data_IF_823893601855
#
_entry.id   IF_823893601855
#
_cell.length_a   1.000
_cell.length_b   1.000
_cell.length_c   1.000
_cell.angle_alpha   90.00
_cell.angle_beta   90.00
_cell.angle_gamma   90.00
#
_symmetry.space_group_name_H-M   'P 1'
#
loop_
_entity.id
_entity.type
_entity.pdbx_description
1 polymer ?
#
# COMPACT_ATOMS: atom_id res chain seq x y z
N UNK A 1 4.43 61.51 -17.42
CA UNK A 1 4.78 61.96 -15.84
C UNK A 1 5.62 61.00 -15.66
N UNK A 2 6.92 60.91 -15.81
CA UNK A 2 7.66 61.97 -14.38
C UNK A 2 7.93 61.68 -13.28
N UNK A 3 8.56 60.87 -12.28
CA UNK A 3 10.05 61.29 -12.46
C UNK A 3 10.74 60.02 -11.28
N UNK A 4 12.26 59.74 -12.42
CA UNK A 4 13.23 59.12 -11.45
C UNK A 4 13.63 60.12 -10.19
N UNK A 5 13.83 59.81 -8.83
CA UNK A 5 15.28 60.46 -8.12
C UNK A 5 16.16 59.67 -7.45
N UNK A 6 17.55 59.83 -7.77
CA UNK A 6 18.89 58.68 -6.89
C UNK A 6 19.64 59.83 -6.22
N UNK A 7 20.50 59.11 -5.03
CA UNK A 7 21.67 60.33 -4.85
C UNK A 7 21.71 59.21 -3.49
N UNK A 8 23.11 58.73 -3.29
CA UNK A 8 24.49 59.25 -3.45
C UNK A 8 24.78 59.58 -1.77
N UNK A 9 25.57 60.10 -1.26
CA UNK A 9 26.88 58.69 -0.80
C UNK A 9 28.00 59.60 -0.23
N UNK A 10 28.65 58.86 1.18
CA UNK A 10 29.58 59.20 2.08
C UNK A 10 29.79 58.02 2.80
N UNK A 11 31.04 57.56 3.08
CA UNK A 11 32.31 57.70 2.92
C UNK A 11 32.76 58.55 4.15
N UNK A 12 33.67 57.56 5.13
CA UNK A 12 34.96 57.68 5.72
C UNK A 12 35.04 56.72 6.51
N UNK A 13 35.21 55.15 6.96
CA UNK A 13 36.98 55.21 6.57
C UNK A 13 37.18 54.71 8.88
N UNK A 14 38.33 54.33 8.90
CA UNK A 14 38.35 53.02 10.28
C UNK A 14 39.32 53.49 11.10
N UNK A 15 39.81 51.92 11.46
CA UNK A 15 40.83 51.62 12.79
C UNK A 15 40.43 52.04 14.03
N UNK A 16 40.81 51.11 14.92
CA UNK A 16 41.85 50.44 15.76
C UNK A 16 41.25 49.62 16.76
N UNK A 17 42.14 48.04 17.28
CA UNK A 17 43.07 47.66 17.11
C UNK A 17 42.63 45.94 17.41
N UNK A 18 43.81 45.15 17.86
CA UNK A 18 44.59 44.76 18.44
C UNK A 18 44.98 44.57 19.83
N UNK A 19 44.94 43.46 20.37
CA UNK A 19 45.97 42.32 20.78
C UNK A 19 45.46 40.69 20.86
N UNK A 20 45.49 39.50 20.26
CA UNK A 20 46.82 38.56 19.56
C UNK A 20 47.32 37.75 20.55
N UNK A 21 47.54 36.25 20.16
CA UNK A 21 48.56 35.44 20.80
C UNK A 21 48.78 34.45 19.59
N UNK A 22 50.24 34.15 19.61
CA UNK A 22 50.32 32.84 19.09
C UNK A 22 50.83 31.47 19.02
N UNK A 23 50.63 30.27 18.77
CA UNK A 23 51.11 29.62 17.46
C UNK A 23 52.29 28.70 17.88
N UNK A 24 52.20 27.79 17.30
CA UNK A 24 53.43 26.52 17.11
C UNK A 24 52.57 24.93 17.02
N UNK A 25 52.61 23.65 16.21
CA UNK A 25 53.68 23.30 15.77
C UNK A 25 54.33 22.01 16.53
N UNK A 26 55.04 21.04 16.34
CA UNK A 26 54.51 20.46 14.85
C UNK A 26 54.91 18.90 15.19
N UNK A 27 54.61 17.86 14.16
CA UNK A 27 54.91 16.91 13.59
C UNK A 27 55.19 15.35 14.75
N UNK A 28 54.88 14.37 14.22
CA UNK A 28 55.07 12.84 14.87
C UNK A 28 56.31 11.63 14.76
N UNK A 29 56.36 10.81 15.06
CA UNK A 29 57.36 9.18 14.82
C UNK A 29 56.58 8.13 14.79
N UNK A 30 57.32 7.20 14.55
CA UNK A 30 56.70 5.80 14.55
C UNK A 30 57.25 4.96 15.39
N UNK A 31 57.03 3.72 15.63
CA UNK A 31 57.67 2.21 15.84
C UNK A 31 58.61 2.27 17.06
N UNK A 32 59.27 0.74 17.08
CA UNK A 32 58.77 -0.37 17.19
C UNK A 32 58.96 -1.57 18.33
N UNK A 33 58.68 -3.03 18.08
CA UNK A 33 59.50 -4.01 19.36
C UNK A 33 59.58 -3.86 20.43
N UNK A 34 60.41 -4.75 21.21
CA UNK A 34 59.99 -6.14 21.24
C UNK A 34 60.62 -7.09 22.33
N UNK A 35 60.46 -7.85 23.51
CA UNK A 35 60.60 -8.44 23.99
C UNK A 35 59.99 -10.20 25.08
N UNK A 36 60.65 -11.25 24.55
CA UNK A 36 60.42 -12.40 25.54
C UNK A 36 61.49 -12.88 26.42
N UNK A 37 61.07 -13.36 27.25
CA UNK A 37 61.59 -14.95 27.12
C UNK A 37 60.85 -16.34 27.80
N UNK A 38 61.40 -17.30 27.41
CA UNK A 38 60.38 -18.49 27.40
C UNK A 38 61.50 -19.53 27.67
N UNK A 39 61.34 -20.86 28.14
CA UNK A 39 60.08 -21.37 28.73
C UNK A 39 60.53 -22.91 29.70
N UNK A 40 59.94 -23.06 30.44
CA UNK A 40 60.17 -24.10 31.50
C UNK A 40 58.87 -25.63 30.93
N UNK A 41 60.04 -26.54 30.76
CA UNK A 41 58.75 -28.26 30.44
C UNK A 41 59.01 -28.66 31.59
N UNK A 42 58.21 -29.62 31.85
CA UNK A 42 58.22 -30.92 32.26
C UNK A 42 57.15 -31.52 31.94
N UNK A 43 57.62 -32.70 31.52
CA UNK A 43 56.69 -33.91 30.78
C UNK A 43 56.83 -35.16 31.98
N UNK A 44 55.48 -35.04 31.79
CA UNK A 44 54.70 -36.40 32.63
C UNK A 44 53.76 -37.38 31.75
N UNK A 45 53.69 -38.76 31.79
CA UNK A 45 53.14 -39.64 30.51
C UNK A 45 52.34 -39.83 31.37
N UNK A 46 51.38 -41.20 30.83
CA UNK A 46 50.38 -41.57 31.18
C UNK A 46 49.26 -41.51 32.34
N UNK A 47 48.00 -41.49 32.23
CA UNK A 47 46.89 -42.30 32.16
C UNK A 47 46.25 -42.57 31.16
N UNK A 48 45.73 -43.28 31.01
CA UNK A 48 44.84 -43.85 30.13
C UNK A 48 42.85 -43.74 30.45
N UNK A 49 42.18 -43.92 29.08
CA UNK A 49 41.09 -44.25 29.15
C UNK A 49 40.62 -44.34 30.11
N UNK A 50 39.29 -43.88 31.09
CA UNK A 50 38.07 -44.24 29.97
C UNK A 50 36.63 -43.07 30.86
N UNK A 51 35.82 -43.08 29.95
CA UNK A 51 34.20 -43.04 30.25
C UNK A 51 33.73 -41.13 30.22
N UNK A 52 32.69 -40.92 29.39
CA UNK A 52 31.69 -39.85 29.74
C UNK A 52 31.93 -38.96 28.05
N UNK A 53 31.42 -39.69 27.23
CA UNK A 53 31.19 -38.54 26.07
C UNK A 53 29.48 -38.16 26.87
N UNK A 54 29.52 -37.04 27.92
CA UNK A 54 28.44 -36.76 28.32
C UNK A 54 28.61 -35.09 27.88
N UNK A 55 27.55 -35.11 26.44
CA UNK A 55 27.23 -34.01 26.15
C UNK A 55 26.55 -32.97 26.76
N UNK A 56 27.00 -32.37 27.87
CA UNK A 56 26.41 -31.82 28.27
C UNK A 56 25.91 -30.74 27.27
N UNK A 57 25.05 -30.45 27.28
CA UNK A 57 23.90 -29.41 26.19
C UNK A 57 23.49 -28.53 27.46
N UNK A 58 24.29 -27.51 27.57
CA UNK A 58 24.28 -26.18 27.88
C UNK A 58 23.16 -25.83 28.61
N UNK A 59 21.79 -25.51 28.91
CA UNK A 59 21.08 -24.67 28.98
C UNK A 59 20.98 -23.17 27.87
N UNK A 60 21.62 -22.42 28.68
CA UNK A 60 22.13 -21.56 28.07
C UNK A 60 22.11 -21.37 26.87
N UNK A 61 22.44 -22.28 25.92
CA UNK A 61 22.41 -22.24 24.18
C UNK A 61 21.05 -22.50 23.50
N UNK A 62 20.00 -23.04 24.35
CA UNK A 62 18.38 -22.90 23.80
C UNK A 62 18.00 -21.87 24.01
N UNK A 63 18.58 -20.81 25.10
CA UNK A 63 17.78 -19.31 25.28
C UNK A 63 18.49 -18.54 24.46
N UNK A 64 20.05 -18.95 24.11
CA UNK A 64 20.54 -17.98 23.39
C UNK A 64 20.16 -18.06 21.71
N UNK A 65 19.50 -19.06 21.10
CA UNK A 65 18.72 -19.48 19.71
C UNK A 65 17.55 -18.83 19.82
N UNK A 66 16.77 -18.64 20.63
CA UNK A 66 15.27 -18.34 21.40
C UNK A 66 15.42 -17.01 21.10
N UNK A 67 16.69 -16.18 21.90
CA UNK A 67 16.75 -14.51 21.85
C UNK A 67 16.60 -13.92 20.77
N UNK A 68 17.97 -14.73 19.83
CA UNK A 68 17.99 -14.25 18.65
C UNK A 68 16.81 -14.49 17.64
N UNK A 69 16.87 -15.79 17.78
CA UNK A 69 15.45 -15.98 17.11
C UNK A 69 14.19 -14.45 17.05
N UNK A 70 13.67 -14.56 17.94
CA UNK A 70 12.95 -13.03 18.63
C UNK A 70 13.39 -11.48 18.22
N UNK A 71 15.10 -11.86 18.24
CA UNK A 71 15.72 -10.51 17.78
C UNK A 71 15.13 -10.41 16.18
N UNK A 72 15.50 -11.45 15.48
CA UNK A 72 15.22 -11.31 14.20
C UNK A 72 13.81 -11.02 13.78
N UNK A 73 13.04 -12.28 14.19
CA UNK A 73 11.68 -12.25 14.20
C UNK A 73 10.93 -10.53 14.58
N UNK A 74 11.69 -9.87 15.20
CA UNK A 74 11.23 -9.00 15.36
C UNK A 74 11.52 -7.91 14.37
N UNK A 75 12.98 -7.62 14.21
CA UNK A 75 13.27 -7.28 12.57
C UNK A 75 12.48 -7.41 11.58
N UNK A 76 12.65 -8.49 10.99
CA UNK A 76 11.75 -9.06 10.22
C UNK A 76 10.63 -8.39 9.87
N UNK A 77 9.82 -8.45 11.39
CA UNK A 77 8.14 -7.79 11.13
C UNK A 77 8.21 -6.38 11.11
N UNK A 78 9.29 -6.07 11.63
CA UNK A 78 9.22 -4.07 11.34
C UNK A 78 10.03 -4.06 9.95
N UNK A 79 10.97 -4.89 9.13
CA UNK A 79 11.61 -4.45 7.67
C UNK A 79 10.55 -4.87 6.76
N UNK A 80 9.68 -6.13 7.17
CA UNK A 80 8.06 -6.35 5.84
C UNK A 80 7.23 -5.13 6.40
N UNK A 81 6.77 -4.09 7.29
CA UNK A 81 6.12 -3.27 7.57
C UNK A 81 4.81 -3.95 7.93
N UNK A 82 4.96 -5.56 8.09
CA UNK A 82 3.96 -6.60 8.22
C UNK A 82 2.18 -5.81 8.26
N UNK A 83 1.83 -4.80 9.41
CA UNK A 83 0.74 -4.76 9.55
C UNK A 83 0.05 -3.85 8.29
N UNK A 84 1.28 -3.10 7.65
CA UNK A 84 0.72 -2.27 6.74
C UNK A 84 0.43 -3.40 5.33
N UNK A 85 1.36 -4.12 5.25
CA UNK A 85 1.26 -5.12 3.65
C UNK A 85 0.09 -5.89 4.07
N UNK A 86 -0.29 -6.49 5.39
CA UNK A 86 -1.47 -7.07 5.61
C UNK A 86 -2.93 -6.27 5.09
N UNK A 87 -2.68 -5.01 5.03
CA UNK A 87 -3.84 -4.17 3.94
C UNK A 87 -3.38 -4.30 2.11
N UNK A 88 -2.18 -4.14 1.86
CA UNK A 88 -1.96 -4.84 0.63
C UNK A 88 -2.50 -6.12 0.12
N UNK A 89 -2.19 -7.26 1.73
CA UNK A 89 -3.10 -8.61 1.08
C UNK A 89 -4.37 -8.53 1.17
N UNK A 90 -5.24 -7.82 2.12
CA UNK A 90 -6.59 -7.83 2.00
C UNK A 90 -6.93 -7.32 0.85
N UNK A 91 -5.98 -6.20 0.09
CA UNK A 91 -6.68 -5.31 -1.07
C UNK A 91 -6.86 -6.40 -2.77
N UNK A 92 -5.61 -7.55 -2.51
CA UNK A 92 -5.07 -8.46 -3.09
C UNK A 92 -6.00 -9.76 -2.70
N UNK A 93 -6.82 -9.87 -1.31
CA UNK A 93 -7.89 -11.07 -2.01
C UNK A 93 -9.12 -10.18 -1.89
N UNK A 94 -8.79 -9.19 -2.22
CA UNK A 94 -10.61 -8.45 -2.50
C UNK A 94 -10.97 -8.18 -3.87
N UNK A 95 -9.55 -8.07 -4.43
CA UNK A 95 -9.38 -8.32 -6.02
C UNK A 95 -9.37 -9.90 -6.66
N UNK A 96 -8.66 -11.07 -5.96
CA UNK A 96 -9.18 -12.35 -6.16
C UNK A 96 -10.58 -12.76 -5.59
N UNK A 97 -11.01 -12.67 -4.78
CA UNK A 97 -12.98 -12.85 -4.68
C UNK A 97 -13.35 -12.43 -5.56
N UNK A 98 -13.60 -10.53 -6.09
CA UNK A 98 -13.88 -10.42 -7.18
C UNK A 98 -13.81 -11.01 -8.39
N UNK A 99 -12.42 -11.42 -8.80
CA UNK A 99 -11.85 -12.43 -9.93
C UNK A 99 -12.35 -13.16 -10.16
N UNK A 100 -12.87 -14.06 -9.05
CA UNK A 100 -13.27 -15.67 -8.74
C UNK A 100 -14.78 -15.79 -9.49
N UNK A 101 -14.97 -17.04 -9.92
CA UNK A 101 -16.51 -17.43 -10.14
C UNK A 101 -17.26 -17.60 -9.66
N UNK A 102 -18.37 -18.49 -9.77
CA UNK A 102 -19.28 -18.71 -8.66
C UNK A 102 -19.11 -19.66 -7.65
N UNK A 103 -17.67 -19.76 -7.40
CA UNK A 103 -16.77 -20.67 -6.57
C UNK A 103 -15.63 -19.62 -6.42
N UNK A 104 -15.24 -19.86 -4.83
CA UNK A 104 -14.12 -19.05 -5.03
C UNK A 104 -13.23 -20.59 -4.71
N UNK A 105 -12.08 -20.44 -5.04
CA UNK A 105 -10.85 -21.63 -4.72
C UNK A 105 -10.25 -20.56 -3.63
N UNK A 106 -10.33 -21.57 -2.48
CA UNK A 106 -9.64 -21.31 -1.31
C UNK A 106 -8.18 -21.52 -1.12
N UNK A 107 -7.64 -22.08 -1.72
CA UNK A 107 -6.11 -22.69 -2.26
C UNK A 107 -5.73 -21.95 -2.67
N UNK A 108 -6.00 -21.40 -3.85
CA UNK A 108 -5.44 -20.21 -4.70
C UNK A 108 -5.39 -18.95 -4.13
N UNK A 109 -6.61 -18.29 -3.30
CA UNK A 109 -6.38 -17.31 -2.39
C UNK A 109 -4.93 -17.95 -1.54
N UNK A 110 -4.96 -18.60 -0.64
CA UNK A 110 -4.02 -18.40 0.43
C UNK A 110 -3.03 -18.31 -0.15
N UNK A 111 -2.79 -19.31 -1.66
CA UNK A 111 -1.33 -18.93 -2.51
C UNK A 111 -0.66 -17.29 -2.81
N UNK A 112 -2.37 -16.61 -3.49
CA UNK A 112 -2.25 -15.21 -3.77
C UNK A 112 -2.05 -14.13 -2.36
N UNK A 113 -2.19 -14.88 -0.89
CA UNK A 113 -2.00 -13.67 -0.61
C UNK A 113 -1.20 -13.78 0.21
N UNK A 114 -0.76 -15.39 0.50
CA UNK A 114 1.10 -15.58 0.42
C UNK A 114 1.99 -15.22 0.05
N UNK A 115 2.08 -15.21 -1.73
CA UNK A 115 2.80 -14.31 -2.66
C UNK A 115 2.72 -13.15 -2.53
N UNK A 116 1.64 -12.93 -2.52
CA UNK A 116 1.29 -11.20 -2.01
C UNK A 116 1.85 -10.33 -0.85
N UNK A 117 2.02 -11.09 0.28
CA UNK A 117 2.58 -10.67 1.52
C UNK A 117 4.08 -10.96 1.26
N UNK A 118 4.43 -11.75 0.79
CA UNK A 118 5.92 -12.07 0.81
C UNK A 118 6.80 -11.17 -0.05
N UNK A 119 5.96 -11.12 -1.64
CA UNK A 119 6.45 -9.66 -2.64
C UNK A 119 6.44 -8.22 -1.72
N UNK A 120 5.21 -8.03 -0.92
CA UNK A 120 5.15 -6.87 -0.05
C UNK A 120 6.12 -6.52 1.14
N UNK A 121 6.59 -7.08 1.41
CA UNK A 121 7.42 -7.50 2.58
C UNK A 121 8.81 -7.18 2.13
N UNK A 122 9.51 -7.78 1.43
CA UNK A 122 10.21 -7.58 0.49
C UNK A 122 10.65 -6.13 -0.33
N UNK A 123 9.76 -5.69 -0.63
CA UNK A 123 9.29 -4.05 -1.29
C UNK A 123 9.26 -3.33 -0.06
N UNK A 124 9.07 -3.33 0.85
CA UNK A 124 9.16 -2.60 2.12
C UNK A 124 10.35 -2.65 2.42
N UNK A 125 11.12 -3.69 2.66
CA UNK A 125 12.29 -4.27 3.26
C UNK A 125 13.44 -3.40 2.16
N UNK A 126 13.43 -3.58 0.96
CA UNK A 126 14.37 -2.70 -0.34
C UNK A 126 13.80 -1.10 0.00
N UNK A 127 12.56 -1.04 0.53
CA UNK A 127 12.77 0.76 1.26
C UNK A 127 13.17 1.16 1.57
N UNK A 128 13.15 0.42 2.68
CA UNK A 128 13.88 0.49 4.14
C UNK A 128 15.73 0.93 3.98
N UNK A 129 15.67 0.03 3.13
CA UNK A 129 17.36 -0.44 2.78
C UNK A 129 17.95 0.77 1.38
N UNK A 130 17.13 1.50 0.80
CA UNK A 130 17.26 2.74 0.46
C UNK A 130 16.86 4.04 0.83
N UNK A 131 16.04 3.86 2.12
CA UNK A 131 16.08 5.38 2.78
C UNK A 131 16.59 5.28 4.18
N UNK A 132 17.71 4.52 4.53
CA UNK A 132 18.52 4.45 5.82
C UNK A 132 18.76 6.01 6.05
N UNK A 133 19.38 6.87 4.88
CA UNK A 133 19.81 8.11 5.88
C UNK A 133 18.93 8.89 5.71
N UNK A 134 17.71 9.09 5.64
CA UNK A 134 16.44 9.68 5.28
C UNK A 134 15.80 9.27 6.40
N UNK A 135 15.40 8.43 6.78
CA UNK A 135 14.72 7.89 8.19
C UNK A 135 15.20 8.05 9.76
N UNK A 136 16.85 7.86 9.24
CA UNK A 136 17.29 8.35 10.37
C UNK A 136 17.21 9.78 10.77
N UNK A 137 17.26 10.45 10.04
CA UNK A 137 16.39 12.22 10.28
C UNK A 137 15.29 12.67 10.46
N UNK A 138 14.48 11.81 10.63
CA UNK A 138 13.41 11.41 11.65
C UNK A 138 13.17 10.71 12.63
N UNK A 139 11.97 12.06 13.38
CA UNK A 139 11.81 11.65 14.75
C UNK A 139 11.10 9.89 14.87
N UNK A 140 9.88 10.07 13.52
CA UNK A 140 8.93 8.43 13.73
C UNK A 140 10.07 7.21 12.72
N UNK A 141 10.94 7.50 12.46
CA UNK A 141 11.78 6.37 11.75
C UNK A 141 13.27 6.04 11.91
N UNK A 142 14.03 7.26 12.72
CA UNK A 142 15.03 6.68 13.20
C UNK A 142 15.12 5.62 14.20
N UNK A 143 14.35 5.05 14.70
CA UNK A 143 14.10 3.87 15.56
C UNK A 143 13.87 2.68 14.76
N UNK A 144 14.07 2.58 13.57
CA UNK A 144 14.14 1.07 12.78
C UNK A 144 15.07 0.26 12.37
N UNK A 145 15.08 -0.69 12.29
CA UNK A 145 15.79 -1.91 12.20
C UNK A 145 17.44 -1.75 11.55
N UNK A 146 17.15 -1.13 10.34
CA UNK A 146 18.40 0.01 9.73
C UNK A 146 19.08 0.62 10.44
N UNK A 147 17.95 2.25 10.03
CA UNK A 147 18.98 3.24 11.05
C UNK A 147 19.51 3.39 12.69
N UNK A 148 18.59 1.87 13.55
CA UNK A 148 19.06 1.82 14.33
C UNK A 148 20.48 0.86 15.00
N UNK A 149 20.67 0.18 13.96
CA UNK A 149 22.06 -1.00 13.49
C UNK A 149 21.67 -2.08 14.10
N UNK A 150 20.05 -2.63 14.18
CA UNK A 150 19.90 -3.85 14.72
C UNK A 150 19.87 -4.98 14.03
N UNK A 151 19.99 -4.71 12.61
CA UNK A 151 19.97 -5.47 11.41
C UNK A 151 21.39 -4.86 10.34
N UNK A 152 22.23 -5.68 9.77
CA UNK A 152 22.97 -5.47 8.83
C UNK A 152 21.89 -5.37 7.61
N UNK A 153 22.73 -4.49 6.60
CA UNK A 153 22.60 -3.88 5.37
C UNK A 153 22.46 -5.10 4.62
N UNK A 154 23.58 -5.83 4.29
CA UNK A 154 23.86 -6.97 3.73
C UNK A 154 22.62 -7.77 3.71
N UNK A 155 22.62 -7.97 5.03
CA UNK A 155 21.60 -9.25 5.98
C UNK A 155 20.00 -8.93 5.42
N UNK A 156 19.26 -7.43 5.57
CA UNK A 156 18.33 -6.89 5.15
C UNK A 156 17.99 -7.23 3.82
N UNK A 157 19.17 -7.10 2.89
CA UNK A 157 19.02 -7.02 1.26
C UNK A 157 18.79 -7.95 0.68
N UNK A 158 19.75 -9.72 1.55
CA UNK A 158 19.34 -10.80 1.28
C UNK A 158 18.34 -11.78 1.57
N UNK A 159 17.69 -11.10 3.04
CA UNK A 159 16.42 -11.48 3.25
C UNK A 159 15.53 -10.94 2.25
N UNK A 160 15.60 -9.46 1.56
CA UNK A 160 14.53 -9.14 1.08
C UNK A 160 14.51 -9.44 -0.10
N UNK A 161 15.56 -9.56 -1.11
CA UNK A 161 15.81 -10.44 -2.35
C UNK A 161 15.17 -12.02 -2.34
N UNK A 162 15.73 -12.46 -1.12
CA UNK A 162 15.05 -13.86 -0.84
C UNK A 162 13.70 -14.04 -1.35
N UNK A 163 13.50 -13.19 -0.07
CA UNK A 163 11.36 -13.41 -0.05
C UNK A 163 10.92 -12.92 -1.42
N UNK A 164 11.40 -11.92 -1.81
CA UNK A 164 10.96 -11.08 -2.57
C UNK A 164 10.82 -12.19 -4.13
N UNK A 165 11.81 -12.99 -4.27
CA UNK A 165 12.10 -14.18 -5.49
C UNK A 165 11.15 -15.31 -5.20
N UNK A 166 11.63 -15.65 -3.96
CA UNK A 166 10.32 -16.72 -3.44
C UNK A 166 8.89 -16.54 -3.17
N UNK A 167 8.31 -15.21 -3.17
CA UNK A 167 6.83 -14.51 -3.25
C UNK A 167 6.61 -14.81 -4.76
N UNK A 168 7.80 -14.32 -5.69
CA UNK A 168 7.21 -14.28 -7.14
C UNK A 168 6.96 -15.53 -7.72
N UNK A 169 7.59 -16.56 -7.27
CA UNK A 169 7.70 -18.08 -7.99
C UNK A 169 6.86 -18.36 -7.18
N UNK A 170 6.12 -18.52 -5.92
CA UNK A 170 5.14 -19.08 -5.44
C UNK A 170 4.12 -18.74 -6.34
N UNK A 171 3.55 -17.31 -6.60
CA UNK A 171 2.67 -16.82 -7.43
C UNK A 171 2.93 -17.29 -8.76
N UNK A 172 4.01 -17.65 -9.62
CA UNK A 172 4.20 -18.35 -10.39
C UNK A 172 3.91 -19.83 -10.85
N UNK A 173 4.39 -20.74 -9.83
CA UNK A 173 3.96 -22.17 -9.52
C UNK A 173 2.52 -22.19 -9.47
N UNK A 174 1.58 -21.33 -8.53
CA UNK A 174 0.58 -21.45 -7.40
C UNK A 174 -0.70 -21.08 -8.18
N UNK A 175 -0.43 -20.09 -8.92
CA UNK A 175 -1.71 -18.53 -9.85
C UNK A 175 -1.20 -18.93 -11.16
N UNK A 176 -0.65 -17.90 -11.24
CA UNK A 176 0.11 -17.91 -13.32
C UNK A 176 0.83 -16.89 -13.44
N UNK A 177 1.70 -16.67 -14.30
CA UNK A 177 2.43 -16.17 -14.84
C UNK A 177 2.64 -14.68 -15.05
N UNK A 178 0.65 -14.28 -15.43
CA UNK A 178 0.86 -13.11 -15.53
C UNK A 178 0.68 -12.56 -14.05
N UNK A 179 0.33 -12.88 -12.73
CA UNK A 179 0.00 -12.43 -11.77
C UNK A 179 1.45 -12.41 -11.18
N UNK A 180 2.46 -13.40 -11.74
CA UNK A 180 3.67 -12.88 -10.77
C UNK A 180 5.06 -12.31 -11.49
N UNK A 181 4.57 -11.45 -13.03
CA UNK A 181 5.22 -11.17 -13.60
C UNK A 181 4.38 -9.55 -12.84
N UNK A 182 3.12 -9.19 -12.80
CA UNK A 182 2.64 -8.26 -12.17
C UNK A 182 3.50 -7.73 -10.55
N UNK A 183 3.55 -9.13 -9.85
CA UNK A 183 4.16 -8.64 -8.38
C UNK A 183 5.57 -8.54 -9.13
N UNK A 184 6.29 -9.06 -9.57
CA UNK A 184 7.82 -8.96 -9.50
C UNK A 184 8.01 -7.62 -10.48
N UNK A 185 6.85 -6.89 -11.43
CA UNK A 185 7.10 -5.62 -12.04
C UNK A 185 6.56 -4.25 -10.93
N UNK A 186 5.81 -4.95 -9.95
CA UNK A 186 5.53 -3.80 -8.62
C UNK A 186 6.47 -3.46 -7.95
N UNK A 187 7.10 -4.97 -7.40
CA UNK A 187 8.51 -4.78 -6.43
C UNK A 187 9.21 -4.00 -6.91
N UNK A 188 9.75 -3.87 -8.38
CA UNK A 188 10.86 -3.38 -8.71
C UNK A 188 10.14 -1.46 -8.81
N UNK A 189 8.57 -1.85 -9.56
CA UNK A 189 8.09 -0.05 -9.21
C UNK A 189 8.19 0.58 -8.26
N UNK A 190 8.02 -0.25 -6.75
CA UNK A 190 8.24 0.49 -5.50
C UNK A 190 9.60 0.62 -5.30
N UNK A 191 10.50 -0.51 -5.06
CA UNK A 191 11.75 -0.26 -4.80
C UNK A 191 12.66 0.54 -5.44
N UNK A 192 12.92 0.64 -6.85
CA UNK A 192 13.95 1.41 -7.59
C UNK A 192 13.51 2.53 -8.46
N UNK A 193 12.11 2.59 -8.39
CA UNK A 193 11.05 3.51 -9.10
C UNK A 193 10.91 4.45 -7.92
N UNK A 194 9.76 4.17 -7.48
CA UNK A 194 8.71 4.94 -6.38
C UNK A 194 9.88 5.41 -5.48
N UNK A 195 10.59 4.88 -4.50
CA UNK A 195 11.33 4.89 -3.98
C UNK A 195 12.30 6.05 -3.80
N UNK A 196 13.27 6.05 -4.91
CA UNK A 196 14.28 7.15 -4.92
C UNK A 196 13.17 8.52 -5.51
N UNK A 197 12.07 8.35 -6.29
CA UNK A 197 11.21 9.28 -6.96
C UNK A 197 10.82 10.35 -5.76
N UNK A 198 10.39 9.91 -4.59
CA UNK A 198 10.35 10.72 -3.48
C UNK A 198 11.31 11.92 -2.94
N UNK A 199 12.65 11.48 -3.01
CA UNK A 199 13.60 12.90 -3.48
C UNK A 199 13.88 13.66 -4.13
N UNK A 200 13.22 12.86 -5.42
CA UNK A 200 13.68 14.03 -6.81
C UNK A 200 12.05 14.99 -7.43
N UNK A 201 11.26 14.53 -7.53
CA UNK A 201 10.26 14.99 -7.53
C UNK A 201 8.71 14.58 -7.06
N UNK A 202 8.33 15.41 -6.59
CA UNK A 202 6.56 15.51 -6.45
C UNK A 202 5.60 14.45 -6.82
N UNK A 203 5.88 14.27 -8.71
CA UNK A 203 5.39 13.36 -9.38
C UNK A 203 5.06 11.19 -8.06
N UNK A 204 5.99 11.18 -7.44
CA UNK A 204 6.47 10.31 -6.58
C UNK A 204 4.33 9.86 -6.22
N UNK A 205 4.00 10.65 -5.48
CA UNK A 205 2.60 10.57 -5.18
C UNK A 205 1.71 9.72 -6.38
N UNK A 206 1.48 10.12 -7.49
CA UNK A 206 0.69 9.29 -8.15
C UNK A 206 1.81 7.77 -9.15
N UNK A 207 3.05 7.76 -9.25
CA UNK A 207 3.79 6.45 -9.41
C UNK A 207 3.47 6.10 -7.76
N UNK A 208 3.23 5.97 -6.88
CA UNK A 208 2.82 5.28 -5.90
C UNK A 208 1.67 4.93 -5.65
N UNK A 209 0.84 5.83 -6.11
CA UNK A 209 -0.70 5.60 -6.51
C UNK A 209 -0.86 4.17 -7.70
N UNK A 210 0.11 4.32 -8.68
CA UNK A 210 0.20 3.03 -9.23
C UNK A 210 0.22 1.90 -8.60
N UNK A 211 1.55 1.72 -7.68
CA UNK A 211 1.84 0.57 -7.10
C UNK A 211 0.96 0.34 -5.82
N UNK A 212 -0.26 0.94 -5.29
CA UNK A 212 -1.17 0.66 -4.54
C UNK A 212 -2.24 0.32 -5.37
N UNK A 213 -2.12 0.63 -6.61
CA UNK A 213 -3.15 0.10 -7.45
C UNK A 213 -3.20 -1.46 -8.15
N UNK A 214 -1.74 -1.90 -8.23
CA UNK A 214 -1.42 -2.83 -8.72
C UNK A 214 -1.75 -4.24 -7.76
N UNK A 215 -1.54 -3.83 -6.48
CA UNK A 215 -1.94 -5.44 -5.83
C UNK A 215 -3.40 -6.07 -5.66
N UNK A 216 -4.54 -5.27 -5.63
CA UNK A 216 -5.65 -5.80 -6.29
C UNK A 216 -6.15 -6.16 -8.03
N UNK A 217 -5.25 -5.62 -8.95
CA UNK A 217 -4.97 -5.91 -10.07
C UNK A 217 -4.55 -7.76 -10.56
N UNK A 218 -3.44 -7.81 -9.25
CA UNK A 218 -3.09 -8.97 -8.89
C UNK A 218 -3.82 -10.42 -8.32
N UNK A 219 -4.42 -9.64 -7.66
CA UNK A 219 -5.51 -10.25 -6.76
C UNK A 219 -6.87 -11.27 -8.31
N UNK A 220 -7.13 -9.73 -8.23
CA UNK A 220 -7.95 -10.02 -9.89
C UNK A 220 -7.70 -11.25 -10.67
N UNK A 221 -5.89 -10.99 -11.27
CA UNK A 221 -5.51 -11.79 -12.54
C UNK A 221 -5.24 -13.24 -11.77
N UNK A 222 -4.85 -13.61 -10.21
CA UNK A 222 -4.66 -14.74 -10.09
C UNK A 222 -5.85 -15.78 -9.96
N UNK A 223 -6.91 -15.17 -9.82
CA UNK A 223 -8.39 -15.68 -9.47
C UNK A 223 -8.90 -15.93 -11.35
N UNK A 224 -8.60 -14.78 -11.85
CA UNK A 224 -9.50 -14.99 -13.24
C UNK A 224 -8.27 -15.29 -14.92
N UNK A 225 -6.78 -15.53 -14.33
CA UNK A 225 -6.04 -15.23 -15.21
C UNK A 225 -6.48 -14.54 -16.25
N UNK A 226 -6.84 -13.42 -16.09
CA UNK A 226 -7.02 -12.38 -17.57
C UNK A 226 -6.64 -11.02 -16.54
N UNK A 227 -6.15 -9.86 -17.04
CA UNK A 227 -6.94 -8.45 -17.18
C UNK A 227 -8.05 -8.43 -17.87
N UNK A 228 -8.91 -7.86 -17.10
CA UNK A 228 -10.35 -7.37 -17.57
C UNK A 228 -11.01 -6.21 -17.07
N UNK A 229 -11.17 -5.33 -18.30
CA UNK A 229 -12.48 -4.15 -17.28
C UNK A 229 -13.14 -4.48 -16.36
N UNK A 230 -13.84 -5.24 -15.87
CA UNK A 230 -14.01 -5.45 -14.38
C UNK A 230 -13.21 -5.14 -13.32
N UNK A 231 -12.26 -6.27 -13.77
CA UNK A 231 -11.10 -6.12 -12.97
C UNK A 231 -10.52 -4.58 -12.44
N UNK A 232 -10.51 -3.68 -13.38
CA UNK A 232 -9.79 -2.69 -13.29
C UNK A 232 -10.81 -1.58 -12.07
N UNK A 233 -12.06 -2.10 -11.82
CA UNK A 233 -12.41 -1.19 -10.74
C UNK A 233 -12.13 -0.53 -9.42
N UNK A 234 -11.42 -1.93 -9.14
CA UNK A 234 -10.63 -1.92 -7.44
C UNK A 234 -9.17 -1.27 -7.82
N UNK A 235 -8.64 -1.76 -8.60
CA UNK A 235 -7.65 -0.75 -8.76
C UNK A 235 -7.94 0.83 -9.17
N UNK A 236 -8.89 1.26 -9.73
CA UNK A 236 -8.79 2.56 -10.04
C UNK A 236 -9.68 2.92 -8.87
N UNK A 237 -10.70 2.26 -8.01
CA UNK A 237 -10.87 3.35 -6.52
C UNK A 237 -9.57 3.24 -5.82
N UNK A 238 -8.53 2.12 -5.86
CA UNK A 238 -7.17 2.25 -4.98
C UNK A 238 -6.36 3.57 -5.49
N UNK A 239 -6.41 3.30 -7.07
CA UNK A 239 -5.19 4.80 -7.69
C UNK A 239 -6.12 6.14 -7.23
N UNK A 240 -7.33 6.36 -7.16
CA UNK A 240 -7.99 7.52 -7.39
C UNK A 240 -8.29 7.68 -5.67
N UNK A 241 -8.60 6.72 -5.06
CA UNK A 241 -8.52 7.04 -3.58
C UNK A 241 -6.96 7.42 -2.52
N UNK A 242 -6.16 6.84 -2.71
CA UNK A 242 -4.75 7.15 -1.79
C UNK A 242 -4.24 8.64 -2.51
N UNK A 243 -4.76 9.42 -3.44
CA UNK A 243 -4.21 10.49 -3.38
C UNK A 243 -4.77 11.55 -2.66
N UNK A 244 -6.13 11.14 -2.05
CA UNK A 244 -6.25 12.53 -1.42
C UNK A 244 -5.85 12.34 -0.08
N UNK A 245 -5.96 10.78 0.09
CA UNK A 245 -4.94 10.33 1.88
C UNK A 245 -4.09 11.21 1.78
N UNK A 246 -3.47 10.86 0.89
CA UNK A 246 -1.61 11.13 0.27
C UNK A 246 -1.50 12.51 0.69
N UNK A 247 -2.37 13.58 0.32
CA UNK A 247 -2.22 14.85 -0.01
C UNK A 247 -2.77 15.64 1.28
N UNK A 248 -3.58 14.75 2.03
CA UNK A 248 -4.05 15.23 3.18
C UNK A 248 -2.94 14.81 4.43
N UNK A 249 -2.23 14.28 4.26
CA UNK A 249 -1.03 13.37 5.22
C UNK A 249 0.20 14.28 4.84
N UNK A 250 0.44 14.27 3.80
CA UNK A 250 1.17 15.09 3.07
C UNK A 250 1.27 17.26 3.81
N UNK A 251 0.46 17.40 3.74
CA UNK A 251 0.00 18.33 4.17
C UNK A 251 -0.28 18.62 5.66
N UNK A 252 -0.37 18.12 6.24
CA UNK A 252 -0.69 17.45 8.11
C UNK A 252 1.40 17.31 8.39
N UNK A 253 2.00 16.29 8.02
CA UNK A 253 2.99 15.88 8.20
C UNK A 253 4.62 17.11 7.39
N UNK A 254 4.16 18.05 6.58
CA UNK A 254 4.80 18.68 5.86
C UNK A 254 6.22 18.64 6.46
N UNK A 255 6.39 19.11 7.93
CA UNK A 255 7.86 19.52 7.98
C UNK A 255 8.76 18.40 8.57
N UNK A 256 7.79 17.05 9.00
CA UNK A 256 8.57 15.88 8.96
C UNK A 256 9.16 15.60 7.78
N UNK A 257 8.37 15.53 6.29
CA UNK A 257 8.99 15.66 5.37
C UNK A 257 10.06 16.38 4.52
N UNK A 258 10.04 17.40 5.15
CA UNK A 258 11.11 18.00 4.94
C UNK A 258 12.44 18.04 5.21
N UNK A 259 12.31 17.57 6.85
CA UNK A 259 13.91 17.03 7.69
C UNK A 259 14.07 15.74 6.79
N UNK A 260 13.53 15.02 6.53
CA UNK A 260 13.34 13.70 5.31
C UNK A 260 14.07 14.06 4.48
N UNK A 261 14.05 14.93 3.70
CA UNK A 261 14.65 15.46 2.40
C UNK A 261 13.58 15.06 1.19
N UNK A 262 12.40 14.82 1.87
CA UNK A 262 11.27 14.65 0.58
C UNK A 262 10.39 15.57 -0.14
N UNK A 263 10.46 15.82 -1.81
CA UNK A 263 9.83 16.24 -2.43
C UNK A 263 8.43 16.48 -2.75
N UNK A 264 7.97 16.40 -1.86
CA UNK A 264 6.08 16.33 -1.81
C UNK A 264 5.69 17.51 -2.34
N UNK A 265 4.57 17.47 -2.98
CA UNK A 265 4.10 18.54 -3.77
C UNK A 265 3.26 19.75 -3.42
N UNK A 266 3.24 19.46 -1.22
CA UNK A 266 2.69 20.18 -0.09
C UNK A 266 4.01 20.93 0.14
N UNK A 267 5.30 20.10 -0.18
CA UNK A 267 6.56 21.55 0.31
C UNK A 267 6.35 22.27 -0.70
N UNK A 268 6.20 22.13 -2.12
CA UNK A 268 6.24 23.27 -3.26
C UNK A 268 4.88 24.49 -3.01
N UNK A 269 3.90 23.67 -2.19
CA UNK A 269 2.78 24.66 -2.09
C UNK A 269 2.69 25.20 -0.58
N UNK A 270 3.62 26.48 -0.48
CA UNK A 270 2.86 27.21 0.77
C UNK A 270 1.28 27.09 0.82
N UNK A 271 0.31 27.58 0.30
CA UNK A 271 -0.95 27.78 0.33
C UNK A 271 -1.59 26.65 0.83
N UNK A 272 -0.95 25.20 0.42
CA UNK A 272 -2.00 23.80 0.97
C UNK A 272 -2.86 24.12 -0.54
N UNK A 273 -3.34 25.12 -1.79
CA UNK A 273 -4.48 25.52 -2.65
C UNK A 273 -4.13 24.15 -3.60
N UNK A 274 -3.35 24.09 -4.05
CA UNK A 274 -3.21 22.64 -4.72
C UNK A 274 -3.25 21.65 -4.53
N UNK A 275 -2.25 21.13 -3.48
CA UNK A 275 -2.60 19.49 -2.51
C UNK A 275 -4.27 19.36 -2.15
N UNK A 276 -4.87 20.85 -1.57
CA UNK A 276 -5.93 20.63 -1.68
C UNK A 276 -6.76 20.59 -3.11
N UNK A 277 -6.60 20.79 -3.73
CA UNK A 277 -7.52 20.82 -5.23
C UNK A 277 -6.71 19.23 -5.72
N UNK A 278 -5.71 18.61 -5.69
CA UNK A 278 -5.45 17.61 -6.33
C UNK A 278 -6.14 16.55 -5.26
N UNK A 279 -6.45 16.21 -4.24
CA UNK A 279 -7.38 16.05 -3.52
C UNK A 279 -8.67 15.91 -3.76
N UNK A 280 -9.61 16.97 -3.83
CA UNK A 280 -10.77 17.16 -3.98
C UNK A 280 -11.17 16.73 -5.45
N UNK A 281 -10.11 16.90 -6.29
CA UNK A 281 -10.55 16.47 -8.13
C UNK A 281 -10.01 14.65 -7.92
N UNK A 282 -9.93 14.31 -7.32
CA UNK A 282 -9.54 12.70 -7.21
C UNK A 282 -10.70 12.38 -6.47
N UNK A 283 -11.16 13.15 -5.26
CA UNK A 283 -12.95 12.47 -4.75
C UNK A 283 -13.52 12.33 -5.91
N UNK A 284 -13.60 13.60 -6.57
CA UNK A 284 -14.60 13.37 -7.62
C UNK A 284 -14.44 12.49 -8.73
N UNK A 285 -13.76 11.96 -9.07
CA UNK A 285 -13.27 10.91 -10.09
C UNK A 285 -13.62 9.23 -9.74
N UNK A 286 -13.91 9.21 -7.95
CA UNK A 286 -14.30 8.10 -7.30
C UNK A 286 -15.76 8.14 -7.81
N UNK A 287 -16.58 9.22 -7.71
CA UNK A 287 -18.01 9.59 -8.13
C UNK A 287 -18.50 8.08 -9.22
N UNK A 288 -17.70 8.04 -10.56
CA UNK A 288 -18.66 7.03 -11.59
C UNK A 288 -18.06 5.86 -11.21
N UNK A 289 -17.07 5.31 -10.14
CA UNK A 289 -16.68 4.29 -10.09
C UNK A 289 -17.69 2.99 -9.60
N UNK A 290 -18.93 3.59 -8.96
CA UNK A 290 -20.03 2.91 -7.88
C UNK A 290 -21.04 2.79 -8.94
N UNK A 291 -21.09 3.74 -10.10
CA UNK A 291 -22.13 3.43 -11.22
C UNK A 291 -21.36 2.51 -12.56
N UNK A 292 -20.24 2.79 -12.75
CA UNK A 292 -19.19 1.63 -13.87
C UNK A 292 -19.32 -0.03 -12.95
N UNK A 293 -19.09 -0.02 -11.75
CA UNK A 293 -18.93 -1.28 -11.05
C UNK A 293 -20.47 -2.24 -11.44
N UNK A 294 -21.53 -0.99 -11.41
CA UNK A 294 -22.89 -1.48 -11.41
C UNK A 294 -23.39 -1.98 -13.29
N UNK A 295 -22.76 -1.14 -13.87
CA UNK A 295 -23.28 -1.10 -15.11
C UNK A 295 -22.54 -1.95 -15.99
N UNK A 296 -21.20 -2.79 -16.04
CA UNK A 296 -20.57 -3.66 -15.95
C UNK A 296 -20.61 -4.96 -15.56
N UNK A 297 -21.71 -5.02 -14.59
CA UNK A 297 -21.96 -6.36 -13.93
C UNK A 297 -21.38 -6.83 -12.61
N UNK A 298 -20.90 -5.92 -12.24
CA UNK A 298 -19.45 -6.12 -10.98
C UNK A 298 -20.40 -6.44 -9.51
N UNK A 299 -21.33 -5.72 -9.77
CA UNK A 299 -22.12 -5.36 -8.36
C UNK A 299 -23.69 -5.23 -8.55
N UNK A 300 -24.63 -5.24 -7.67
CA UNK A 300 -25.98 -5.23 -7.80
C UNK A 300 -26.20 -3.43 -7.61
N UNK A 301 -27.42 -2.94 -8.55
CA UNK A 301 -27.52 -1.58 -8.57
C UNK A 301 -27.80 -1.07 -6.84
N UNK A 302 -27.65 -1.58 -5.44
CA UNK A 302 -28.09 -1.18 -4.19
C UNK A 302 -26.26 -0.51 -4.36
N UNK A 303 -25.26 -0.92 -4.51
CA UNK A 303 -23.75 -0.81 -4.60
C UNK A 303 -23.69 0.44 -5.21
N UNK A 304 -24.21 0.70 -6.23
CA UNK A 304 -24.12 2.02 -7.16
C UNK A 304 -24.67 3.30 -5.96
N UNK A 305 -25.42 3.06 -5.15
CA UNK A 305 -26.07 4.20 -4.27
C UNK A 305 -25.34 4.10 -3.27
N UNK A 306 -25.28 3.32 -2.13
CA UNK A 306 -24.16 3.30 -1.42
C UNK A 306 -22.74 3.70 -1.67
N UNK A 307 -22.05 3.43 -2.96
CA UNK A 307 -20.69 4.31 -3.24
C UNK A 307 -20.66 5.28 -3.64
N UNK A 308 -22.18 6.02 -3.98
CA UNK A 308 -22.38 7.40 -4.23
C UNK A 308 -22.32 7.90 -2.86
N UNK A 309 -23.01 7.55 -2.07
CA UNK A 309 -23.09 8.38 -0.82
C UNK A 309 -22.13 8.19 0.05
N UNK A 310 -21.30 7.57 0.10
CA UNK A 310 -19.92 7.32 0.70
C UNK A 310 -18.68 8.24 0.08
N UNK A 311 -18.57 8.17 -0.98
CA UNK A 311 -17.95 8.85 -2.49
C UNK A 311 -18.09 10.33 -2.04
N UNK A 312 -19.50 10.93 -1.80
CA UNK A 312 -20.19 11.97 -1.50
C UNK A 312 -19.68 12.94 -0.01
N UNK A 313 -20.01 12.05 0.65
CA UNK A 313 -19.28 12.29 2.25
C UNK A 313 -17.98 12.33 2.17
N UNK A 314 -17.15 11.77 1.84
CA UNK A 314 -15.80 12.05 1.17
C UNK A 314 -15.29 13.06 0.51
N UNK A 315 -16.04 13.79 -0.31
CA UNK A 315 -15.93 14.46 -1.46
C UNK A 315 -16.17 15.88 -0.64
N UNK A 316 -17.27 15.81 0.16
CA UNK A 316 -17.43 16.78 1.07
C UNK A 316 -16.79 16.97 2.34
N UNK A 317 -15.81 16.42 2.57
CA UNK A 317 -14.52 16.43 3.49
C UNK A 317 -13.47 17.03 2.95
N UNK A 318 -13.20 16.77 1.43
CA UNK A 318 -12.17 16.91 0.63
C UNK A 318 -12.30 18.43 0.18
N UNK A 319 -13.50 18.80 -0.27
CA UNK A 319 -14.26 20.15 -0.73
C UNK A 319 -13.91 21.43 0.91
N UNK A 320 -14.41 20.66 2.06
CA UNK A 320 -14.11 21.69 3.22
C UNK A 320 -12.97 21.65 3.79
N UNK A 321 -11.71 20.65 3.12
CA UNK A 321 -10.20 21.04 2.99
C UNK A 321 -9.70 21.97 2.08
N UNK A 322 -10.23 22.05 0.66
CA UNK A 322 -10.23 23.08 -0.17
C UNK A 322 -10.74 24.34 0.07
N UNK A 323 -12.12 24.72 0.35
CA UNK A 323 -12.15 25.58 1.05
C UNK A 323 -11.21 26.62 2.00
N UNK A 324 -11.21 25.60 3.00
CA UNK A 324 -10.64 26.06 4.76
C UNK A 324 -9.21 25.14 5.09
N UNK A 325 -8.14 25.61 4.29
CA UNK A 325 -6.82 24.51 4.45
C UNK A 325 -6.22 24.84 5.78
N UNK A 326 -7.20 24.29 6.60
CA UNK A 326 -6.95 24.51 8.07
C UNK A 326 -6.39 22.62 8.61
N UNK A 327 -5.12 22.49 9.35
CA UNK A 327 -5.14 21.28 10.01
C UNK A 327 -6.40 20.43 10.69
N UNK A 328 -7.23 20.95 10.52
CA UNK A 328 -8.47 20.43 11.41
C UNK A 328 -9.26 19.71 10.20
N UNK A 329 -9.20 20.60 9.36
CA UNK A 329 -9.68 19.87 8.09
C UNK A 329 -9.10 19.02 7.00
N UNK A 330 -7.80 19.20 7.11
CA UNK A 330 -6.72 18.34 6.67
C UNK A 330 -6.95 16.89 7.46
N UNK A 331 -6.94 16.60 8.69
CA UNK A 331 -7.09 15.97 9.48
C UNK A 331 -8.67 15.03 9.45
N UNK A 332 -10.09 15.84 8.90
CA UNK A 332 -10.75 15.19 8.88
C UNK A 332 -11.28 14.56 6.84
N UNK A 333 -10.61 15.02 6.95
CA UNK A 333 -10.04 14.41 4.96
C UNK A 333 -8.91 13.38 5.17
N UNK A 334 -8.75 12.77 6.19
CA UNK A 334 -7.29 12.17 6.28
C UNK A 334 -8.66 10.74 6.82
N UNK A 335 -9.13 11.03 7.97
CA UNK A 335 -10.12 10.37 8.67
C UNK A 335 -11.01 9.18 7.51
N UNK A 336 -11.51 10.49 6.74
CA UNK A 336 -12.48 10.30 5.68
C UNK A 336 -11.90 9.38 5.10
N UNK A 337 -11.22 9.11 4.13
CA UNK A 337 -10.54 8.58 3.56
C UNK A 337 -9.92 7.10 4.50
N UNK A 338 -9.94 7.07 5.69
CA UNK A 338 -9.55 5.79 6.21
C UNK A 338 -10.45 5.25 6.27
N UNK A 339 -11.72 5.83 6.63
CA UNK A 339 -13.29 5.11 6.22
C UNK A 339 -13.42 4.41 5.23
N UNK A 340 -13.28 5.34 3.92
CA UNK A 340 -13.65 5.30 2.95
C UNK A 340 -13.67 3.95 2.39
N UNK A 341 -12.18 3.38 2.61
CA UNK A 341 -11.31 1.84 1.55
C UNK A 341 -11.93 1.15 2.11
N UNK A 342 -12.40 0.51 3.62
CA UNK A 342 -12.59 -0.69 4.03
C UNK A 342 -14.36 -0.76 3.64
N UNK A 343 -15.28 0.64 3.90
CA UNK A 343 -16.20 0.10 3.78
C UNK A 343 -16.66 0.33 1.97
N UNK A 344 -16.13 0.56 1.33
CA UNK A 344 -15.79 0.48 -0.48
C UNK A 344 -15.87 -1.37 -0.40
N UNK A 345 -14.84 -1.34 -0.03
CA UNK A 345 -14.23 -2.67 0.01
C UNK A 345 -15.33 -3.72 0.49
N UNK A 346 -15.96 -3.47 1.40
CA UNK A 346 -17.10 -4.49 2.05
C UNK A 346 -18.30 -4.55 0.88
N UNK A 347 -18.39 -3.76 1.01
CA UNK A 347 -19.70 -2.96 -0.10
C UNK A 347 -19.29 -3.60 -1.49
N UNK A 348 -18.14 -3.54 -1.88
CA UNK A 348 -17.64 -4.44 -3.79
C UNK A 348 -17.99 -6.08 -3.60
N UNK A 349 -17.38 -6.23 -2.07
CA UNK A 349 -17.59 -7.98 -1.57
C UNK A 349 -19.33 -8.29 -1.53
N UNK A 350 -20.04 -7.88 -0.56
CA UNK A 350 -21.30 -7.78 -0.36
C UNK A 350 -22.07 -8.09 -1.47
N UNK A 351 -22.27 -7.09 -2.23
CA UNK A 351 -23.08 -6.90 -3.80
C UNK A 351 -22.47 -7.45 -5.33
N UNK A 352 -21.08 -8.15 -4.78
CA UNK A 352 -20.56 -8.90 -6.10
C UNK A 352 -21.20 -9.82 -6.65
N UNK A 353 -21.72 -9.40 -8.09
CA UNK A 353 -22.54 -10.49 -9.00
C UNK A 353 -22.15 -11.64 -8.94
N UNK A 354 -22.53 -12.70 -8.80
CA UNK A 354 -21.56 -13.84 -9.51
C UNK A 354 -22.09 -14.04 -10.80
N UNK A 355 -21.43 -15.19 -12.04
CA UNK A 355 -21.56 -15.15 -13.21
C UNK A 355 -22.95 -15.50 -13.77
N UNK A 356 -23.80 -16.37 -13.09
CA UNK A 356 -25.02 -16.54 -13.37
C UNK A 356 -26.01 -15.73 -13.17
N UNK A 357 -26.07 -15.16 -12.03
CA UNK A 357 -26.89 -13.87 -11.49
C UNK A 357 -26.50 -12.60 -12.38
N UNK A 358 -25.24 -12.44 -13.29
CA UNK A 358 -24.60 -11.32 -14.55
C UNK A 358 -25.87 -11.83 -15.50
N UNK A 359 -25.34 -13.18 -16.04
CA UNK A 359 -26.26 -13.82 -17.02
C UNK A 359 -27.26 -13.40 -17.21
N UNK A 360 -28.46 -13.71 -15.91
CA UNK A 360 -29.46 -13.45 -15.58
C UNK A 360 -30.03 -11.87 -15.63
N UNK A 361 -29.00 -10.87 -15.01
CA UNK A 361 -29.77 -9.73 -15.53
C UNK A 361 -29.39 -9.16 -16.63
N UNK A 362 -28.05 -9.67 -17.17
CA UNK A 362 -28.56 -8.77 -19.00
C UNK A 362 -29.72 -9.74 -19.14
N UNK A 363 -29.84 -10.73 -19.46
CA UNK A 363 -31.24 -11.28 -20.32
C UNK A 363 -32.53 -10.33 -20.14
N UNK A 364 -32.67 -10.08 -18.60
CA UNK A 364 -33.78 -9.58 -17.98
C UNK A 364 -33.54 -7.63 -18.25
N UNK A 365 -32.53 -7.16 -18.39
CA UNK A 365 -32.22 -6.06 -19.19
C UNK A 365 -32.32 -5.69 -20.29
N UNK A 366 -31.98 -6.87 -20.87
CA UNK A 366 -32.18 -7.04 -22.82
C UNK A 366 -33.73 -7.38 -23.11
N UNK A 367 -34.39 -8.06 -22.27
CA UNK A 367 -35.45 -8.32 -22.32
C UNK A 367 -36.53 -6.72 -22.35
N UNK A 368 -35.75 -5.97 -21.08
CA UNK A 368 -36.71 -4.99 -20.55
C UNK A 368 -36.91 -3.56 -21.79
N UNK A 369 -34.94 -3.53 -22.37
CA UNK A 369 -35.26 -2.69 -23.22
C UNK A 369 -35.62 -3.05 -24.53
N UNK A 370 -35.47 -4.43 -25.09
CA UNK A 370 -36.26 -4.45 -26.17
C UNK A 370 -37.87 -4.49 -26.27
N UNK A 371 -38.50 -4.57 -25.08
CA UNK A 371 -39.76 -4.05 -24.29
C UNK A 371 -39.95 -3.01 -24.39
N UNK A 372 -39.53 -2.27 -24.17
CA UNK A 372 -39.73 -0.77 -24.10
C UNK A 372 -39.28 -0.09 -26.00
N UNK A 373 -38.43 -0.38 -26.62
CA UNK A 373 -38.24 -0.03 -28.02
C UNK A 373 -39.56 -0.55 -28.80
N UNK A 374 -39.78 -1.84 -28.57
CA UNK A 374 -41.18 -2.29 -29.45
C UNK A 374 -43.06 -1.78 -28.81
N UNK A 375 -42.72 -1.06 -27.13
CA UNK A 375 -43.44 -0.08 -27.25
C UNK A 375 -43.91 1.37 -27.79
N UNK A 376 -42.30 1.83 -27.65
CA UNK A 376 -42.21 3.06 -28.26
C UNK A 376 -42.78 2.78 -29.88
N UNK A 377 -42.24 1.84 -30.76
CA UNK A 377 -43.03 1.47 -32.01
C UNK A 377 -44.37 0.97 -32.01
N UNK A 378 -44.71 0.87 -31.26
CA UNK A 378 -46.90 0.35 -30.83
C UNK A 378 -47.55 1.71 -30.84
N UNK A 379 -46.96 2.90 -30.39
CA UNK A 379 -47.34 4.46 -30.04
C UNK A 379 -47.11 5.01 -31.88
N UNK A 380 -46.16 4.44 -32.99
CA UNK A 380 -46.28 4.83 -33.96
C UNK A 380 -47.36 3.89 -35.54
N UNK A 381 -47.60 3.47 -34.63
CA UNK A 381 -48.62 1.92 -35.44
C UNK A 381 -49.67 2.11 -35.39
N UNK A 382 -50.72 2.63 -34.93
CA UNK A 382 -52.06 2.17 -35.57
C UNK A 382 -52.41 2.43 -37.04
N UNK A 383 -52.19 1.29 -37.69
CA UNK A 383 -52.57 0.93 -38.61
C UNK A 383 -52.09 -0.81 -39.15
N UNK A 384 -52.44 -1.86 -39.72
CA UNK A 384 -52.22 -2.81 -40.34
C UNK A 384 -52.73 -4.29 -39.49
N UNK A 385 -53.97 -4.70 -40.00
CA UNK A 385 -54.89 -5.89 -39.51
C UNK A 385 -53.64 -6.89 -39.46
N UNK A 386 -54.00 -8.17 -39.31
CA UNK A 386 -53.74 -9.38 -39.13
C UNK A 386 -53.43 -10.62 -38.77
N UNK A 387 -53.76 -11.66 -38.79
CA UNK A 387 -52.80 -13.29 -38.95
C UNK A 387 -52.07 -13.85 -36.76
N UNK A 388 -52.81 -14.15 -36.07
CA UNK A 388 -52.01 -15.20 -35.11
C UNK A 388 -51.40 -16.39 -36.29
N UNK A 389 -50.20 -16.93 -35.69
CA UNK A 389 -50.21 -18.36 -35.93
C UNK A 389 -49.59 -19.02 -34.47
N UNK A 390 -49.84 -19.80 -33.84
CA UNK A 390 -49.81 -20.56 -32.67
C UNK A 390 -48.31 -21.23 -33.10
N UNK A 391 -47.08 -21.29 -32.09
CA UNK A 391 -45.80 -22.18 -31.91
C UNK A 391 -46.06 -22.24 -30.55
N UNK A 392 -46.02 -23.49 -30.40
CA UNK A 392 -45.87 -24.27 -28.76
C UNK A 392 -44.58 -24.61 -28.38
N UNK A 393 -43.78 -24.22 -27.56
CA UNK A 393 -42.81 -25.37 -26.77
C UNK A 393 -43.08 -25.82 -25.53
N UNK A 394 -42.75 -26.66 -25.59
CA UNK A 394 -43.35 -27.45 -24.22
C UNK A 394 -42.32 -27.70 -22.77
N UNK A 395 -43.41 -27.70 -22.03
CA UNK A 395 -42.75 -27.26 -20.88
C UNK A 395 -41.66 -28.39 -20.44
N UNK A 396 -40.83 -28.15 -19.68
CA UNK A 396 -40.28 -29.68 -18.94
C UNK A 396 -39.33 -29.08 -17.78
N UNK A 397 -40.23 -29.59 -16.19
CA UNK A 397 -39.81 -29.24 -15.52
C UNK A 397 -38.95 -30.43 -14.49
N UNK A 398 -38.18 -29.60 -13.41
CA UNK A 398 -37.91 -30.45 -12.58
C UNK A 398 -37.59 -29.92 -11.26
N UNK A 399 -38.33 -30.44 -10.27
CA UNK A 399 -37.81 -30.02 -8.53
C UNK A 399 -36.86 -28.52 -8.27
N UNK A 400 -37.68 -27.74 -7.85
CA UNK A 400 -36.61 -27.19 -6.42
C UNK A 400 -36.24 -27.73 -5.23
N UNK A 401 -35.11 -27.11 -4.38
CA UNK A 401 -35.04 -27.65 -3.10
C UNK A 401 -34.98 -26.27 -2.61
N UNK A 402 -34.84 -25.80 -1.40
CA UNK A 402 -34.77 -24.22 -1.05
C UNK A 402 -33.52 -24.16 -0.26
N UNK A 403 -33.06 -23.59 -0.42
CA UNK A 403 -31.42 -23.05 0.39
C UNK A 403 -32.15 -23.09 1.91
N UNK A 404 -31.55 -23.38 3.12
CA UNK A 404 -31.31 -23.30 4.52
C UNK A 404 -30.63 -21.86 4.73
N UNK A 405 -31.40 -21.19 5.40
CA UNK A 405 -30.54 -19.80 6.06
C UNK A 405 -29.59 -20.30 6.84
N UNK A 406 -28.82 -19.64 7.13
CA UNK A 406 -27.39 -19.63 8.06
C UNK A 406 -27.08 -17.76 7.94
N UNK A 407 -27.88 -16.75 9.13
CA UNK A 407 -26.93 -16.00 9.62
C UNK A 407 -26.16 -16.18 10.59
N UNK A 408 -24.53 -15.50 10.27
CA UNK A 408 -23.69 -14.74 11.39
C UNK A 408 -22.95 -13.62 10.72
N UNK A 409 -23.47 -12.68 10.72
CA UNK A 409 -23.25 -12.02 12.23
C UNK A 409 -21.38 -11.95 12.25
N UNK A 410 -21.04 -10.37 12.11
CA UNK A 410 -20.01 -10.26 12.40
C UNK A 410 -19.51 -9.80 13.31
N UNK A 411 -18.34 -10.01 14.04
CA UNK A 411 -17.32 -8.74 14.52
C UNK A 411 -16.06 -8.06 14.36
N UNK A 412 -16.17 -6.57 13.65
CA UNK A 412 -14.72 -6.50 13.74
C UNK A 412 -14.09 -5.90 14.44
N UNK A 413 -13.21 -6.07 15.08
CA UNK A 413 -12.04 -5.61 16.77
C UNK A 413 -10.92 -4.15 16.03
N UNK A 414 -11.12 -3.16 15.91
CA UNK A 414 -10.19 -2.14 16.33
C UNK A 414 -8.99 -2.05 15.92
N UNK A 415 -8.66 -1.05 14.70
CA UNK A 415 -7.24 -0.29 15.21
C UNK A 415 -7.43 0.37 16.05
N UNK A 416 -6.03 1.05 16.96
CA UNK A 416 -6.44 2.18 18.04
C UNK A 416 -5.48 3.39 17.50
N UNK A 417 -6.32 4.50 18.01
CA UNK A 417 -6.25 5.60 16.81
C UNK A 417 -4.59 6.29 17.74
N UNK A 418 -3.66 6.53 17.33
CA UNK A 418 -2.17 7.44 17.94
C UNK A 418 -2.40 8.25 18.77
N UNK A 419 -2.49 8.39 20.02
CA UNK A 419 -2.25 9.40 20.98
C UNK A 419 -1.41 10.33 20.99
N UNK A 420 -1.95 11.60 20.29
CA UNK A 420 -0.51 12.39 20.26
C UNK A 420 -0.96 13.01 21.47
N UNK A 421 -0.01 13.74 22.70
CA UNK A 421 0.39 14.21 23.49
C UNK A 421 0.38 15.87 23.23
N UNK A 422 -0.46 16.27 23.81
CA UNK A 422 -0.51 17.64 24.24
C UNK A 422 0.01 18.18 25.17
N UNK A 423 1.60 18.59 25.05
CA UNK A 423 1.67 19.23 26.02
C UNK A 423 1.60 20.50 25.55
N UNK A 424 1.25 21.99 26.94
CA UNK A 424 1.47 23.00 26.65
C UNK A 424 2.09 23.73 25.82
#
# INVERSE_FOLDING_TARGET
MMLRKSSKLLLSNPNNYISAFTANSVVPRLFSHSQTPSPSIKLGFLNNVSDGIRASATPASTFDLLSSGRHFGRCYWELSKARLSLLVVATSGTGYVLGSGNAIDLVGLCWTCTGTMMVAASANSLNQVFEISNDAKMKRTMLRPLPSGRISIPHAATWATSVGLAGTALLAYNTNMLTAGLAASNLFLYAFVYTPLKQIHPINTWVGAVVGAIPPLLGWTAASGQISLNGMILPAALYFWQIPHFMALAYLCRQDYAAGGYRMLSLADASGQRTASVALRNCLYLIPLGFLACDWGVTSGWFCLESSLITLAMSAAAFSFYKDRTTQKARKMFHASLLYLPVFMSGLMIHRLTTDNQQCLVEENTKRIVKLSSSSETIAGESGNSNRKSVRHSTVGRQARPPVAYASVAPFPFLPAPSYATTP
#
